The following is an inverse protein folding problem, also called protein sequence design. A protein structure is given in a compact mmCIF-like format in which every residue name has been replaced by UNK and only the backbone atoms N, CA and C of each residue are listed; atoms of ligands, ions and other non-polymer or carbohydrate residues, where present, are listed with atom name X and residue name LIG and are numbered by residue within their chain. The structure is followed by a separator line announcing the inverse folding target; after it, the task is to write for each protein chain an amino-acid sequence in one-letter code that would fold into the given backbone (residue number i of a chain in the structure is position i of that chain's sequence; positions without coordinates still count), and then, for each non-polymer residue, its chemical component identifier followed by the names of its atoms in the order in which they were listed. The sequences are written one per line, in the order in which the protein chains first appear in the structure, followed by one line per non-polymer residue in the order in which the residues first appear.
data_IF_137701200517
#
_entry.id   IF_137701200517
#
_cell.length_a   1.000
_cell.length_b   1.000
_cell.length_c   1.000
_cell.angle_alpha   90.00
_cell.angle_beta   90.00
_cell.angle_gamma   90.00
#
_symmetry.space_group_name_H-M   'P 1'
#
loop_
_entity.id
_entity.type
_entity.pdbx_description
1 polymer ?
#
# COMPACT_ATOMS: atom_id res chain seq x y z
N UNK A 1 6.64 -9.01 4.44
CA UNK A 1 6.62 -7.66 3.58
C UNK A 1 7.20 -7.36 2.87
N UNK A 2 8.58 -7.09 2.49
CA UNK A 2 9.75 -6.92 1.67
C UNK A 2 9.39 -6.95 0.07
N UNK A 3 8.93 -8.76 -0.05
CA UNK A 3 8.67 -9.19 -1.32
C UNK A 3 7.27 -8.86 -1.54
N UNK A 4 6.40 -7.77 -0.98
CA UNK A 4 5.03 -7.82 -1.02
C UNK A 4 5.37 -6.31 -1.75
N UNK A 5 6.11 -5.55 -0.78
CA UNK A 5 6.33 -4.00 -1.10
C UNK A 5 7.24 -3.85 -2.84
N UNK A 6 7.75 -4.61 -3.17
CA UNK A 6 8.67 -4.84 -3.96
C UNK A 6 8.32 -4.93 -5.73
N UNK A 7 7.07 -6.22 -5.51
CA UNK A 7 6.26 -6.71 -6.05
C UNK A 7 5.33 -5.13 -6.27
N UNK A 8 4.76 -4.43 -5.36
CA UNK A 8 4.12 -3.50 -5.69
C UNK A 8 4.75 -2.51 -6.68
N UNK A 9 5.76 -1.86 -5.84
CA UNK A 9 6.94 -0.98 -6.79
C UNK A 9 7.35 -1.54 -7.80
N UNK A 10 7.50 -3.01 -8.43
CA UNK A 10 7.84 -3.15 -9.81
C UNK A 10 6.58 -2.91 -10.73
N UNK A 11 5.32 -3.36 -10.07
CA UNK A 11 4.16 -2.99 -11.53
C UNK A 11 3.76 -1.92 -11.24
N UNK A 12 4.43 -0.64 -10.11
CA UNK A 12 3.92 0.90 -10.00
C UNK A 12 4.67 1.35 -11.81
N UNK A 13 6.32 0.77 -11.59
CA UNK A 13 7.09 1.28 -12.39
C UNK A 13 6.72 0.84 -13.82
N UNK A 14 6.25 -0.23 -13.90
CA UNK A 14 6.26 -1.30 -15.00
C UNK A 14 5.11 -0.65 -15.84
N UNK A 15 4.41 -0.10 -15.03
CA UNK A 15 2.67 0.39 -15.38
C UNK A 15 2.49 1.90 -15.17
N UNK A 16 3.27 2.35 -14.95
CA UNK A 16 3.33 4.13 -14.56
C UNK A 16 2.25 5.03 -15.31
N UNK A 17 2.90 4.48 -16.52
CA UNK A 17 1.97 5.62 -17.48
C UNK A 17 0.47 5.04 -17.37
N UNK A 18 -0.41 4.05 -17.41
CA UNK A 18 -1.72 3.40 -17.01
C UNK A 18 -2.18 3.87 -15.63
N UNK A 19 -1.07 4.08 -14.70
CA UNK A 19 -1.56 4.17 -13.38
C UNK A 19 -1.83 5.62 -13.19
N UNK A 20 -0.81 6.52 -14.01
CA UNK A 20 -1.01 8.17 -13.88
C UNK A 20 -2.53 8.45 -14.54
N UNK A 21 -2.77 8.06 -15.65
CA UNK A 21 -4.01 7.83 -16.22
C UNK A 21 -5.31 7.44 -15.19
N UNK A 22 -5.39 6.36 -14.80
CA UNK A 22 -6.70 6.37 -13.99
C UNK A 22 -5.94 6.92 -12.58
N UNK A 23 -4.83 7.58 -11.85
CA UNK A 23 -5.10 8.16 -10.97
C UNK A 23 -5.57 9.58 -10.86
N UNK A 24 -5.74 9.96 -12.23
CA UNK A 24 -5.88 11.30 -12.99
C UNK A 24 -7.54 11.19 -13.57
N UNK A 25 -8.44 10.20 -13.55
CA UNK A 25 -9.50 9.58 -13.97
C UNK A 25 -9.98 9.74 -12.80
N UNK A 26 -9.73 8.91 -11.96
CA UNK A 26 -10.13 8.97 -10.97
C UNK A 26 -10.39 9.85 -9.20
N UNK A 27 -10.05 11.33 -10.22
CA UNK A 27 -9.90 12.58 -9.28
C UNK A 27 -11.15 13.30 -10.15
N UNK A 28 -11.48 13.28 -11.51
CA UNK A 28 -12.46 13.78 -12.12
C UNK A 28 -13.74 13.59 -12.30
N UNK A 29 -13.87 11.78 -12.19
CA UNK A 29 -14.91 10.85 -12.27
C UNK A 29 -15.15 10.08 -11.47
N UNK A 30 -16.34 10.00 -10.86
CA UNK A 30 -17.29 9.39 -9.55
C UNK A 30 -17.19 7.89 -9.90
N UNK A 31 -17.47 7.66 -11.54
CA UNK A 31 -18.08 6.37 -11.91
C UNK A 31 -16.58 5.05 -11.68
N UNK A 32 -15.58 5.87 -11.97
CA UNK A 32 -14.46 4.96 -12.06
C UNK A 32 -13.96 5.09 -10.33
N UNK A 33 -14.34 6.16 -10.00
CA UNK A 33 -13.94 6.05 -8.50
C UNK A 33 -14.60 4.79 -7.97
N UNK A 34 -15.82 5.06 -8.11
CA UNK A 34 -16.75 3.47 -7.26
C UNK A 34 -16.47 2.20 -7.97
N UNK A 35 -15.67 1.76 -9.15
CA UNK A 35 -15.52 0.67 -9.79
C UNK A 35 -13.99 0.37 -8.78
N UNK A 36 -13.49 1.21 -9.09
CA UNK A 36 -12.08 1.07 -8.76
C UNK A 36 -12.48 0.88 -7.11
N UNK A 37 -12.66 1.39 -5.80
CA UNK A 37 -13.40 0.83 -4.75
C UNK A 37 -14.41 -0.34 -4.12
N UNK A 38 -14.77 -0.98 -5.72
CA UNK A 38 -15.41 -2.14 -5.58
C UNK A 38 -14.15 -3.38 -5.52
N UNK A 39 -13.15 -2.92 -6.81
CA UNK A 39 -12.28 -4.11 -7.09
C UNK A 39 -11.47 -4.20 -6.24
N UNK A 40 -10.95 -2.87 -5.18
CA UNK A 40 -10.11 -2.78 -3.96
C UNK A 40 -10.77 -3.75 -3.38
N UNK A 41 -12.37 -3.23 -2.28
CA UNK A 41 -12.66 -4.45 -1.68
C UNK A 41 -12.62 -5.96 -1.66
N UNK A 42 -13.23 -6.36 -3.02
CA UNK A 42 -13.84 -7.58 -3.05
C UNK A 42 -11.97 -8.65 -3.54
N UNK A 43 -11.25 -7.59 -4.30
CA UNK A 43 -9.65 -8.51 -4.59
C UNK A 43 -8.42 -8.06 -3.69
N UNK A 44 -8.55 -7.18 -2.50
CA UNK A 44 -7.42 -6.73 -2.02
C UNK A 44 -7.81 -7.13 -0.12
N UNK A 45 -8.59 -6.23 0.13
CA UNK A 45 -9.16 -6.41 1.47
C UNK A 45 -9.25 -7.45 2.03
N UNK A 46 -10.18 -8.46 1.72
CA UNK A 46 -10.36 -9.80 2.21
C UNK A 46 -9.08 -10.48 2.16
N UNK A 47 -8.09 -10.69 1.46
CA UNK A 47 -7.03 -11.26 1.52
C UNK A 47 -6.04 -10.53 2.42
N UNK A 48 -5.89 -9.46 2.65
CA UNK A 48 -5.24 -8.70 3.49
C UNK A 48 -5.75 -8.89 4.65
N UNK A 49 -6.80 -9.02 5.16
CA UNK A 49 -7.61 -9.03 6.27
C UNK A 49 -7.29 -10.19 6.65
N UNK A 50 -7.24 -11.64 6.14
CA UNK A 50 -6.67 -12.66 6.25
C UNK A 50 -5.17 -13.03 6.80
N UNK A 51 -4.53 -12.59 6.45
CA UNK A 51 -3.27 -12.02 6.46
C UNK A 51 -2.74 -11.49 7.88
N UNK A 52 -3.78 -10.20 8.01
CA UNK A 52 -3.43 -9.80 9.49
C UNK A 52 -4.08 -10.24 10.61
N UNK A 53 -5.05 -11.06 10.11
CA UNK A 53 -5.61 -11.93 11.73
C UNK A 53 -4.93 -13.26 12.07
N UNK A 54 -4.14 -13.90 10.61
CA UNK A 54 -3.07 -14.64 10.95
C UNK A 54 -2.42 -14.31 11.73
N UNK A 55 -1.66 -13.07 11.52
CA UNK A 55 -0.31 -12.79 12.28
C UNK A 55 -0.58 -12.36 13.67
N UNK A 56 -1.88 -11.55 13.75
CA UNK A 56 -2.77 -10.96 15.05
C UNK A 56 -2.60 -12.76 16.18
N UNK A 57 -3.00 -13.42 15.32
CA UNK A 57 -3.48 -14.88 16.21
C UNK A 57 -2.31 -15.76 16.55
N UNK A 58 -1.18 -15.18 15.90
CA UNK A 58 0.43 -15.32 16.52
C UNK A 58 1.17 -14.60 17.28
N UNK A 59 0.18 -13.20 17.83
CA UNK A 59 1.25 -12.36 18.65
C UNK A 59 1.89 -11.39 18.20
N UNK A 60 2.02 -11.21 16.65
CA UNK A 60 3.03 -10.75 16.02
C UNK A 60 3.11 -9.57 15.99
N UNK A 61 0.74 -9.45 15.90
CA UNK A 61 0.92 -7.68 15.52
C UNK A 61 0.28 -7.38 16.82
N UNK A 62 0.04 -5.60 16.53
CA UNK A 62 -0.33 -4.99 17.74
C UNK A 62 -1.92 -5.57 17.78
N UNK A 63 -2.61 -5.09 18.99
CA UNK A 63 -3.73 -5.60 19.32
C UNK A 63 -5.18 -4.52 18.96
N UNK A 64 -4.81 -3.94 17.87
CA UNK A 64 -5.59 -2.98 16.85
C UNK A 64 -6.40 -3.71 15.67
N UNK A 65 -7.93 -3.23 15.30
CA UNK A 65 -8.93 -4.03 14.66
C UNK A 65 -8.08 -4.00 13.38
N UNK A 66 -8.54 -5.77 13.12
CA UNK A 66 -7.34 -5.93 11.80
C UNK A 66 -7.71 -4.57 10.50
N UNK A 67 -9.58 -3.84 10.52
CA UNK A 67 -9.30 -2.91 9.50
C UNK A 67 -8.56 -1.79 9.73
N UNK A 68 -7.97 -1.54 10.89
CA UNK A 68 -6.88 -0.04 11.02
C UNK A 68 -5.78 -0.70 10.73
N UNK A 69 -5.10 -1.75 10.54
CA UNK A 69 -3.61 -2.40 10.60
C UNK A 69 -3.88 -2.49 8.61
N UNK A 70 -4.93 -3.04 8.32
CA UNK A 70 -5.11 -2.95 6.95
C UNK A 70 -5.01 -1.55 5.99
N UNK A 71 -5.38 -0.61 6.81
CA UNK A 71 -5.63 1.10 6.30
C UNK A 71 -4.36 1.12 6.74
N UNK A 72 -3.72 1.12 7.89
CA UNK A 72 -2.05 2.05 7.54
C UNK A 72 -1.40 1.49 7.10
N UNK A 73 -1.15 0.27 6.76
CA UNK A 73 -0.01 -0.73 6.18
C UNK A 73 -0.43 -0.04 4.08
N UNK A 74 -1.63 -0.45 3.96
CA UNK A 74 -1.91 0.31 2.45
C UNK A 74 -1.47 1.79 2.08
N UNK A 75 -2.04 2.33 3.26
CA UNK A 75 -1.95 3.98 2.82
C UNK A 75 -0.57 4.06 2.88
N UNK A 76 0.35 3.90 3.80
CA UNK A 76 1.86 3.99 4.11
C UNK A 76 2.16 3.38 2.45
N UNK A 77 1.94 2.07 1.83
CA UNK A 77 2.77 1.80 1.10
C UNK A 77 2.52 2.64 -0.44
N UNK A 78 0.72 2.81 -0.21
CA UNK A 78 0.55 3.73 -1.82
C UNK A 78 1.04 5.07 -1.51
N UNK A 79 0.97 5.49 -0.21
CA UNK A 79 1.47 7.27 -0.27
C UNK A 79 3.03 7.09 -1.15
N UNK A 80 4.04 6.24 -0.27
CA UNK A 80 5.18 6.23 -0.84
C UNK A 80 5.31 5.97 -2.27
N UNK A 81 4.24 5.23 -2.93
CA UNK A 81 4.78 4.99 -4.85
C UNK A 81 3.95 5.91 -5.23
N UNK A 82 3.01 6.66 -4.21
CA UNK A 82 2.48 8.10 -5.33
C UNK A 82 3.55 9.37 -5.25
N UNK A 83 4.03 9.04 -3.73
CA UNK A 83 4.95 10.25 -3.75
C UNK A 83 6.14 10.11 -4.79
N UNK A 84 6.60 8.59 -4.75
CA UNK A 84 8.07 8.41 -5.68
C UNK A 84 7.46 8.78 -7.15
N UNK A 85 6.56 8.50 -7.51
CA UNK A 85 6.04 8.48 -8.97
C UNK A 85 5.24 9.40 -9.67
N UNK A 86 4.30 9.65 -8.72
CA UNK A 86 3.54 10.84 -9.08
C UNK A 86 3.92 12.54 -9.06
N UNK A 87 4.17 12.44 -7.69
CA UNK A 87 4.31 13.81 -7.31
C UNK A 87 5.98 14.36 -6.62
N UNK A 88 6.83 13.43 -7.05
CA UNK A 88 8.42 13.70 -6.78
C UNK A 88 9.46 12.92 -7.80
N UNK A 89 8.63 12.78 -8.94
CA UNK A 89 9.29 11.90 -9.77
C UNK A 89 10.81 11.92 -10.08
N UNK A 90 11.03 13.15 -10.11
CA UNK A 90 12.60 13.93 -10.44
C UNK A 90 13.76 13.82 -9.03
N UNK A 91 13.10 13.59 -7.93
CA UNK A 91 13.71 13.89 -6.56
C UNK A 91 14.60 12.72 -6.93
N UNK A 92 16.03 12.53 -6.35
CA UNK A 92 17.17 11.92 -6.35
C UNK A 92 16.82 10.43 -5.21
N UNK A 93 15.77 9.74 -5.68
CA UNK A 93 15.35 8.92 -4.13
C UNK A 93 16.40 7.40 -4.51
N UNK A 94 16.45 7.26 -2.89
CA UNK A 94 17.17 5.78 -3.01
C UNK A 94 16.22 4.81 -3.00
N UNK A 95 15.83 4.46 -3.48
CA UNK A 95 14.18 4.01 -3.65
C UNK A 95 14.55 2.52 -3.18
N UNK A 96 15.62 1.69 -2.72
CA UNK A 96 15.83 0.47 -2.27
C UNK A 96 16.11 1.18 -0.50
N UNK A 97 16.66 2.23 -0.13
CA UNK A 97 16.43 2.59 1.48
C UNK A 97 15.80 3.33 1.46
N UNK A 98 14.31 4.11 1.02
CA UNK A 98 13.07 4.17 1.29
C UNK A 98 12.17 2.89 1.51
N UNK A 99 12.17 2.50 0.81
CA UNK A 99 11.47 0.54 0.94
C UNK A 99 11.44 0.11 2.21
N UNK A 100 12.81 -0.11 2.34
CA UNK A 100 13.37 -0.91 3.71
C UNK A 100 12.59 0.33 4.50
N UNK A 101 13.19 1.93 4.79
CA UNK A 101 12.57 2.19 5.63
C UNK A 101 10.71 2.35 6.44
N UNK A 102 10.26 2.53 4.69
CA UNK A 102 9.41 2.02 4.82
C UNK A 102 8.21 0.87 5.57
N UNK A 103 9.20 -0.13 5.26
CA UNK A 103 9.05 -1.62 5.70
C UNK A 103 9.22 -1.31 7.46
N UNK A 104 10.29 -0.58 7.72
CA UNK A 104 10.45 -1.00 9.46
C UNK A 104 10.26 0.47 10.13
N UNK A 105 9.28 1.37 9.74
CA UNK A 105 8.46 2.28 9.67
C UNK A 105 7.24 1.26 10.29
N UNK A 106 6.31 0.31 9.34
CA UNK A 106 5.24 -0.34 9.67
C UNK A 106 4.97 -1.54 10.16
N UNK A 107 6.48 -2.18 10.33
CA UNK A 107 7.29 -3.68 11.27
C UNK A 107 7.17 -2.96 12.93
N UNK A 108 8.05 -1.47 13.10
CA UNK A 108 8.13 -1.05 14.35
C UNK A 108 6.37 -0.40 14.89
N UNK A 109 5.81 -0.10 14.11
CA UNK A 109 4.68 0.74 14.28
C UNK A 109 3.27 -0.04 14.47
N UNK A 110 3.91 -1.51 13.94
CA UNK A 110 2.85 -2.63 14.00
C UNK A 110 2.72 -3.68 15.12
N UNK A 111 4.08 -4.00 15.57
CA UNK A 111 4.45 -4.84 16.44
C UNK A 111 3.55 -4.42 17.76
N UNK A 112 3.02 -5.93 18.46
CA UNK A 112 2.93 -5.51 19.94
C UNK A 112 4.01 -5.09 20.41
N UNK A 113 3.74 -3.87 21.58
CA UNK A 113 4.47 -3.76 22.58
C UNK A 113 5.01 -4.61 23.53
#
# INVERSE_FOLDING_TARGET
MRAVFQNRYEFVKTYLPAIRVLWQEMAFHDDIKAQFQTIFINHVYEKFKQIVEHFQQKGELAPLPPETIIRLTITTIAGFLLTRFLVMPDYPWDDEREIERTIQFLMNGLKRP
#
